data_IF_878738374281
#
_entry.id   IF_878738374281
#
_cell.length_a   1.000
_cell.length_b   1.000
_cell.length_c   1.000
_cell.angle_alpha   90.00
_cell.angle_beta   90.00
_cell.angle_gamma   90.00
#
_symmetry.space_group_name_H-M   'P 1'
#
loop_
_entity.id
_entity.type
_entity.pdbx_description
1 polymer ?
#
# COMPACT_ATOMS: atom_id res chain seq x y z
N UNK A 1 -17.06 -13.26 16.48
CA UNK A 1 -16.00 -12.36 15.43
C UNK A 1 -17.10 -11.17 14.70
N UNK A 2 -16.68 -10.43 14.84
CA UNK A 2 -17.59 -9.33 13.46
C UNK A 2 -16.81 -9.38 12.30
N UNK A 3 -17.53 -9.85 11.42
CA UNK A 3 -17.24 -9.79 9.99
C UNK A 3 -17.17 -8.04 9.29
N UNK A 4 -16.33 -8.06 8.68
CA UNK A 4 -16.77 -6.72 8.21
C UNK A 4 -17.52 -6.71 6.91
N UNK A 5 -18.52 -6.06 6.92
CA UNK A 5 -19.38 -5.76 5.87
C UNK A 5 -18.69 -5.92 4.45
N UNK A 6 -19.39 -6.45 3.28
CA UNK A 6 -18.23 -6.83 1.80
C UNK A 6 -18.28 -5.22 1.40
N UNK A 7 -19.23 -4.43 1.19
CA UNK A 7 -19.17 -3.02 1.22
C UNK A 7 -18.18 -2.24 1.76
N UNK A 8 -17.85 -2.43 3.38
CA UNK A 8 -16.72 -1.57 3.55
C UNK A 8 -15.39 -2.21 3.30
N UNK A 9 -14.67 -3.47 2.89
CA UNK A 9 -14.06 -4.57 2.28
C UNK A 9 -13.70 -3.37 1.17
N UNK A 10 -14.47 -3.63 -0.09
CA UNK A 10 -14.47 -2.76 -1.44
C UNK A 10 -14.10 -1.77 -1.53
N UNK A 11 -14.63 -0.75 -0.44
CA UNK A 11 -14.17 0.99 -0.36
C UNK A 11 -13.08 1.08 0.04
N UNK A 12 -12.46 0.03 1.30
CA UNK A 12 -11.03 0.14 2.04
C UNK A 12 -10.28 -0.43 0.87
N UNK A 13 -10.85 -1.40 -0.15
CA UNK A 13 -9.59 -1.79 -1.31
C UNK A 13 -9.47 -0.59 -2.33
N UNK A 14 -10.78 0.09 -2.68
CA UNK A 14 -10.87 1.14 -3.57
C UNK A 14 -9.62 2.50 -3.50
N UNK A 15 -10.16 2.14 -2.11
CA UNK A 15 -9.29 3.73 -1.34
C UNK A 15 -7.86 3.35 -1.14
N UNK A 16 -7.48 2.27 -0.71
CA UNK A 16 -5.67 1.37 -1.30
C UNK A 16 -5.49 1.58 -2.56
N UNK A 17 -6.10 1.10 -3.33
CA UNK A 17 -5.89 1.09 -5.06
C UNK A 17 -5.55 2.71 -5.53
N UNK A 18 -6.13 3.64 -4.31
CA UNK A 18 -6.00 4.93 -5.22
C UNK A 18 -4.80 5.54 -4.39
N UNK A 19 -4.62 5.03 -3.60
CA UNK A 19 -3.28 6.05 -2.56
C UNK A 19 -2.19 4.92 -3.32
N UNK A 20 -2.13 4.06 -3.52
CA UNK A 20 -0.92 2.99 -4.04
C UNK A 20 -0.67 3.70 -5.44
N UNK A 21 -1.43 4.16 -6.61
CA UNK A 21 -1.18 4.86 -8.10
C UNK A 21 -0.96 6.06 -7.48
N UNK A 22 -1.45 7.03 -6.56
CA UNK A 22 -0.73 8.53 -6.75
C UNK A 22 0.60 7.95 -6.01
N UNK A 23 0.96 7.54 -4.96
CA UNK A 23 2.22 7.14 -4.61
C UNK A 23 3.43 6.66 -5.67
N UNK A 24 2.52 5.17 -6.51
CA UNK A 24 3.53 5.04 -7.59
C UNK A 24 4.08 6.42 -8.53
N UNK A 25 2.87 6.97 -9.15
CA UNK A 25 2.88 8.52 -10.12
C UNK A 25 3.91 9.35 -9.01
N UNK A 26 3.86 9.47 -8.63
CA UNK A 26 5.19 10.85 -7.67
C UNK A 26 6.24 10.39 -7.61
N UNK A 27 6.41 9.03 -7.36
CA UNK A 27 7.57 8.52 -6.64
C UNK A 27 8.68 7.92 -8.05
N UNK A 28 7.79 7.84 -9.39
CA UNK A 28 8.36 8.18 -11.02
C UNK A 28 8.45 9.53 -11.34
N UNK A 29 7.71 10.34 -10.80
CA UNK A 29 8.41 11.97 -10.57
C UNK A 29 9.71 11.96 -10.13
N UNK A 30 9.64 11.79 -9.25
CA UNK A 30 10.88 12.19 -8.27
C UNK A 30 12.31 11.32 -8.69
N UNK A 31 11.97 10.27 -9.47
CA UNK A 31 13.05 9.52 -9.19
C UNK A 31 14.26 10.34 -10.08
N UNK A 32 14.43 11.29 -11.10
CA UNK A 32 15.28 12.19 -11.60
C UNK A 32 15.97 13.62 -10.27
N UNK A 33 14.74 13.76 -9.43
CA UNK A 33 15.11 14.90 -8.79
C UNK A 33 15.77 14.60 -7.22
N UNK A 34 14.94 13.77 -6.47
CA UNK A 34 15.48 13.31 -5.57
C UNK A 34 14.76 11.25 -5.15
N UNK A 35 15.75 10.94 -5.61
CA UNK A 35 15.92 9.08 -5.56
C UNK A 35 15.79 8.85 -4.55
N UNK A 36 15.66 9.49 -3.25
CA UNK A 36 15.48 8.89 -1.92
C UNK A 36 13.54 9.19 -1.75
N UNK A 37 13.53 9.80 -2.02
CA UNK A 37 12.24 10.39 -1.74
C UNK A 37 11.41 9.38 -2.42
N UNK A 38 12.02 9.57 -4.20
CA UNK A 38 10.74 8.32 -4.72
C UNK A 38 11.17 7.27 -4.48
N UNK A 39 11.55 6.41 -4.28
CA UNK A 39 11.99 4.79 -4.30
C UNK A 39 10.88 4.56 -3.03
N UNK A 40 11.16 5.76 -1.75
CA UNK A 40 10.37 5.55 -0.35
C UNK A 40 8.74 5.59 -1.47
N UNK A 41 8.41 6.90 -1.92
CA UNK A 41 7.65 6.33 -2.46
C UNK A 41 6.84 5.69 -3.65
N UNK A 42 7.79 4.62 -4.51
CA UNK A 42 7.76 3.52 -4.38
C UNK A 42 7.88 2.65 -3.92
N UNK A 43 7.95 2.23 -3.12
CA UNK A 43 8.02 1.17 -1.75
C UNK A 43 6.57 1.55 -1.12
N UNK A 44 6.05 2.38 -0.91
CA UNK A 44 4.52 2.50 0.03
C UNK A 44 3.33 2.18 -1.09
N UNK A 45 3.64 2.42 -1.86
CA UNK A 45 3.11 2.04 -3.55
C UNK A 45 2.58 0.92 -3.37
N UNK A 46 3.99 -0.08 -3.41
CA UNK A 46 4.21 -1.36 -3.52
C UNK A 46 3.57 -2.28 -2.14
N UNK A 47 3.81 -1.92 -0.73
CA UNK A 47 3.25 -2.27 0.17
C UNK A 47 1.69 -2.06 0.11
N UNK A 48 1.03 -0.99 -0.42
CA UNK A 48 -0.18 -1.02 -0.31
C UNK A 48 -1.08 -1.86 -1.48
N UNK A 49 -0.29 -1.86 -2.28
CA UNK A 49 -0.28 -3.10 -3.74
C UNK A 49 -0.67 -4.56 -2.75
N UNK A 50 0.30 -5.06 -1.89
CA UNK A 50 0.42 -5.88 -1.54
C UNK A 50 -0.56 -6.34 -0.16
N UNK A 51 -1.09 -5.11 0.09
CA UNK A 51 -2.41 -4.88 1.10
C UNK A 51 -4.06 -5.37 0.52
N UNK A 52 -3.64 -4.57 -0.54
CA UNK A 52 -4.91 -5.14 -1.65
C UNK A 52 -5.13 -5.91 -2.02
N UNK A 53 -4.23 -6.41 -2.28
CA UNK A 53 -4.25 -7.77 -2.84
C UNK A 53 -4.39 -9.28 -1.79
N UNK A 54 -3.61 -9.20 -0.90
CA UNK A 54 -3.63 -10.01 0.80
C UNK A 54 -5.47 -9.83 0.72
N UNK A 55 -5.77 -8.38 0.96
CA UNK A 55 -7.10 -8.18 1.58
C UNK A 55 -8.47 -8.97 0.39
N UNK A 56 -8.27 -8.48 -0.85
CA UNK A 56 -9.15 -9.26 -1.96
C UNK A 56 -8.87 -10.77 -1.90
N UNK A 57 -7.99 -11.72 -1.59
CA UNK A 57 -7.76 -12.92 -1.94
C UNK A 57 -8.20 -13.83 -0.41
N UNK A 58 -8.65 -12.70 0.42
CA UNK A 58 -9.47 -13.12 1.60
C UNK A 58 -8.12 -13.42 3.00
N UNK A 59 -6.63 -13.40 2.62
CA UNK A 59 -5.63 -13.79 3.34
C UNK A 59 -5.30 -12.76 4.37
N UNK A 60 -5.33 -12.86 5.39
CA UNK A 60 -4.73 -11.72 6.52
C UNK A 60 -3.29 -11.62 6.52
N UNK A 61 -3.09 -10.13 6.03
CA UNK A 61 -1.68 -9.31 5.60
C UNK A 61 -1.31 -9.22 7.36
N UNK A 62 -0.26 -10.01 6.91
CA UNK A 62 0.87 -9.57 8.21
C UNK A 62 1.64 -8.59 7.95
N UNK A 63 1.25 -7.42 9.18
CA UNK A 63 2.02 -6.27 8.72
C UNK A 63 3.57 -6.57 9.51
N UNK A 64 4.26 -7.61 8.65
CA UNK A 64 5.87 -7.56 9.55
C UNK A 64 5.90 -5.77 9.88
N UNK A 65 5.83 -5.67 11.02
CA UNK A 65 6.43 -4.57 11.80
C UNK A 65 7.91 -4.82 12.15
N UNK A 66 8.69 -4.58 11.07
CA UNK A 66 10.32 -4.13 11.19
C UNK A 66 10.66 -3.28 11.85
N UNK A 67 11.20 -4.00 13.27
CA UNK A 67 11.81 -2.78 13.96
C UNK A 67 13.19 -2.58 13.43
N UNK A 68 13.14 -1.37 13.09
CA UNK A 68 14.18 -1.08 11.94
C UNK A 68 15.37 -1.10 13.60
N UNK A 69 16.13 -1.83 14.08
CA UNK A 69 17.37 -1.22 14.88
C UNK A 69 18.09 -0.59 14.16
N UNK A 70 17.89 1.34 15.09
CA UNK A 70 19.17 2.09 15.02
C UNK A 70 20.19 1.58 15.07
#
# INVERSE_FOLDING_TARGET
MATMPDSLLENAMDEISEHALVLQKLGLRLLDIDSETANTALAVAHELWEIQTNLGDGRQVKFDTWPRKL
#
